data_IF_346846683408
#
_entry.id   IF_346846683408
#
_cell.length_a   1.000
_cell.length_b   1.000
_cell.length_c   1.000
_cell.angle_alpha   90.00
_cell.angle_beta   90.00
_cell.angle_gamma   90.00
#
_symmetry.space_group_name_H-M   'P 1'
#
loop_
_entity.id
_entity.type
_entity.pdbx_description
1 polymer ?
#
# COMPACT_ATOMS: atom_id res chain seq x y z
N UNK A 1 -18.78 -25.83 12.44
CA UNK A 1 -19.15 -24.30 12.41
C UNK A 1 -18.21 -23.50 13.60
N UNK A 2 -18.61 -23.94 14.76
CA UNK A 2 -17.48 -23.34 16.29
C UNK A 2 -16.11 -23.29 15.62
N UNK A 3 -15.62 -24.48 15.70
CA UNK A 3 -13.77 -24.43 15.40
C UNK A 3 -13.32 -23.51 14.41
N UNK A 4 -13.85 -23.56 13.36
CA UNK A 4 -13.09 -22.68 12.45
C UNK A 4 -13.47 -21.13 12.81
N UNK A 5 -14.26 -20.54 13.84
CA UNK A 5 -14.33 -19.89 14.41
C UNK A 5 -13.52 -18.90 15.27
N UNK A 6 -12.90 -20.38 15.92
CA UNK A 6 -12.37 -20.45 17.04
C UNK A 6 -10.58 -20.24 16.69
N UNK A 7 -10.25 -21.09 15.73
CA UNK A 7 -9.06 -21.10 15.14
C UNK A 7 -8.60 -19.59 14.28
N UNK A 8 -9.56 -18.41 13.87
CA UNK A 8 -9.71 -17.38 12.83
C UNK A 8 -8.86 -16.44 14.26
N UNK A 9 -10.01 -16.67 15.57
CA UNK A 9 -9.88 -15.77 16.27
C UNK A 9 -8.66 -16.06 16.63
N UNK A 10 -7.47 -17.14 17.00
CA UNK A 10 -6.02 -17.33 17.60
C UNK A 10 -5.31 -16.72 17.16
N UNK A 11 -5.71 -16.78 15.72
CA UNK A 11 -4.82 -16.59 14.39
C UNK A 11 -4.60 -14.96 14.42
N UNK A 12 -5.94 -14.14 14.19
CA UNK A 12 -5.91 -12.71 14.48
C UNK A 12 -5.43 -12.15 15.62
N UNK A 13 -5.79 -13.01 17.16
CA UNK A 13 -4.71 -12.43 18.10
C UNK A 13 -3.42 -12.65 18.23
N UNK A 14 -2.48 -13.64 17.54
CA UNK A 14 -1.47 -14.07 17.57
C UNK A 14 -0.64 -12.97 16.45
N UNK A 15 -1.40 -12.59 14.94
CA UNK A 15 -1.04 -11.71 14.04
C UNK A 15 -1.14 -10.36 14.73
N UNK A 16 -1.76 -10.08 15.71
CA UNK A 16 -2.00 -8.92 16.01
C UNK A 16 -0.77 -8.47 17.49
N UNK A 17 -0.80 -9.37 17.88
CA UNK A 17 -0.10 -9.51 18.68
C UNK A 17 1.95 -9.06 18.54
N UNK A 18 1.78 -9.83 17.13
CA UNK A 18 3.46 -9.84 16.73
C UNK A 18 3.41 -8.55 15.95
N UNK A 19 2.29 -8.04 15.38
CA UNK A 19 2.10 -6.54 14.72
C UNK A 19 2.86 -5.80 16.15
N UNK A 20 2.17 -5.76 16.96
CA UNK A 20 2.35 -4.86 17.93
C UNK A 20 3.74 -4.71 18.65
N UNK A 21 4.71 -5.86 18.52
CA UNK A 21 5.92 -5.97 18.82
C UNK A 21 6.90 -5.36 17.92
N UNK A 22 6.21 -5.80 16.54
CA UNK A 22 7.27 -4.96 15.45
C UNK A 22 6.88 -3.51 15.17
N UNK A 23 6.17 -2.80 15.58
CA UNK A 23 5.57 -1.65 15.64
C UNK A 23 6.68 -0.73 15.74
N UNK A 24 7.56 -0.90 17.25
CA UNK A 24 8.30 0.39 17.35
C UNK A 24 9.72 0.23 16.75
N UNK A 25 9.61 -0.58 16.22
CA UNK A 25 11.17 -0.88 15.28
C UNK A 25 10.34 -0.17 14.01
N UNK A 26 9.30 -0.03 13.75
CA UNK A 26 8.89 1.16 12.19
C UNK A 26 8.82 2.50 12.94
N UNK A 27 8.26 2.41 13.88
CA UNK A 27 8.18 4.06 14.65
C UNK A 27 9.01 4.44 15.98
N UNK A 28 10.36 4.72 15.65
CA UNK A 28 11.29 4.90 17.06
C UNK A 28 11.12 5.92 16.93
N UNK A 29 10.88 6.43 18.74
CA UNK A 29 10.77 7.42 19.27
C UNK A 29 11.72 8.55 18.49
N UNK A 30 13.00 8.17 18.87
CA UNK A 30 14.45 9.29 18.61
C UNK A 30 14.77 9.26 17.40
N UNK A 31 13.74 9.12 16.26
CA UNK A 31 14.62 9.72 15.00
C UNK A 31 13.57 9.81 14.29
N UNK A 32 13.21 10.97 13.96
CA UNK A 32 12.33 12.38 13.29
C UNK A 32 12.03 12.13 11.54
N UNK A 33 13.72 11.28 11.68
CA UNK A 33 13.34 11.42 10.01
C UNK A 33 12.88 9.89 9.89
N UNK A 34 12.63 8.80 10.29
CA UNK A 34 11.90 7.54 10.30
C UNK A 34 10.29 7.70 10.26
N UNK A 35 10.28 9.00 11.46
CA UNK A 35 8.82 9.25 11.23
C UNK A 35 8.19 10.10 10.32
N UNK A 36 8.89 11.00 9.76
CA UNK A 36 8.62 11.73 8.59
C UNK A 36 8.19 11.06 7.35
N UNK A 37 9.26 9.97 6.87
CA UNK A 37 8.75 8.98 6.11
C UNK A 37 7.93 7.98 6.42
N UNK A 38 7.73 7.50 7.11
CA UNK A 38 6.55 6.52 7.22
C UNK A 38 5.22 7.72 7.26
N UNK A 39 5.18 8.88 8.03
CA UNK A 39 4.31 9.61 7.59
C UNK A 39 4.02 9.76 6.44
N UNK A 40 5.18 10.48 5.62
CA UNK A 40 5.16 10.43 4.16
C UNK A 40 4.21 9.13 3.31
N UNK A 41 5.00 8.04 3.45
CA UNK A 41 4.77 7.11 3.23
C UNK A 41 2.90 6.47 3.50
N UNK A 42 2.58 6.87 4.55
CA UNK A 42 1.14 6.61 4.79
C UNK A 42 0.08 7.77 3.81
N UNK A 43 0.89 8.80 3.91
CA UNK A 43 0.17 10.01 2.76
C UNK A 43 -0.11 9.73 1.84
N UNK A 44 0.98 9.21 0.96
CA UNK A 44 1.02 8.77 -0.22
C UNK A 44 -0.25 7.59 -0.46
N UNK A 45 0.25 6.65 0.66
CA UNK A 45 -1.19 5.24 0.54
C UNK A 45 -2.40 5.69 0.46
N UNK A 46 -2.80 6.82 1.17
CA UNK A 46 -3.94 7.66 1.45
C UNK A 46 -4.33 7.83 -0.04
N UNK A 47 -3.60 8.34 -0.37
CA UNK A 47 -4.25 9.50 -1.51
C UNK A 47 -4.02 8.34 -3.10
N UNK A 48 -2.91 7.34 -3.30
CA UNK A 48 -2.96 6.23 -3.83
C UNK A 48 -4.65 5.97 -3.87
N UNK A 49 -4.77 5.18 -2.97
CA UNK A 49 -6.21 4.44 -2.69
C UNK A 49 -7.39 5.16 -2.63
N UNK A 50 -7.66 6.60 -2.94
CA UNK A 50 -8.40 7.27 -2.69
C UNK A 50 -8.28 7.66 -4.38
N UNK A 51 -7.52 7.50 -5.24
CA UNK A 51 -7.44 7.90 -6.49
C UNK A 51 -7.88 6.33 -7.13
N UNK A 52 -7.24 5.32 -6.77
CA UNK A 52 -8.18 3.74 -7.37
C UNK A 52 -9.27 4.13 -7.31
N UNK A 53 -10.08 4.34 -6.03
CA UNK A 53 -11.31 4.33 -5.93
C UNK A 53 -12.17 5.10 -6.64
N UNK A 54 -11.72 6.32 -7.00
CA UNK A 54 -12.01 7.58 -7.81
C UNK A 54 -12.06 7.15 -9.49
N UNK A 55 -10.68 6.24 -9.85
CA UNK A 55 -10.78 5.94 -10.95
C UNK A 55 -11.73 5.49 -11.75
N UNK A 56 -12.87 4.55 -11.54
CA UNK A 56 -13.95 3.92 -11.88
C UNK A 56 -14.79 4.87 -12.35
N UNK A 57 -14.59 6.05 -11.35
CA UNK A 57 -15.78 6.75 -11.66
C UNK A 57 -15.90 7.85 -12.77
N UNK A 58 -14.37 7.99 -13.08
CA UNK A 58 -13.66 8.90 -14.39
C UNK A 58 -13.99 8.20 -15.15
N UNK A 59 -13.77 6.85 -15.18
CA UNK A 59 -14.02 5.77 -16.37
C UNK A 59 -16.29 6.04 -16.34
N UNK A 60 -16.64 5.90 -15.44
CA UNK A 60 -18.13 6.05 -15.48
C UNK A 60 -18.60 6.72 -16.48
N UNK A 61 -17.83 8.32 -16.16
CA UNK A 61 -18.35 9.28 -16.41
C UNK A 61 -18.15 9.47 -18.26
N UNK A 62 -17.20 9.04 -18.26
CA UNK A 62 -15.98 8.59 -19.92
C UNK A 62 -17.01 7.44 -20.72
N UNK A 63 -17.63 6.86 -20.37
CA UNK A 63 -18.87 5.74 -21.03
C UNK A 63 -20.13 6.39 -21.26
N UNK A 64 -20.74 6.90 -20.14
CA UNK A 64 -21.84 7.46 -19.99
C UNK A 64 -21.88 8.35 -21.32
N UNK A 65 -21.57 9.72 -21.65
CA UNK A 65 -20.87 10.26 -22.82
C UNK A 65 -21.06 9.67 -23.91
N UNK A 66 -20.35 8.15 -24.35
CA UNK A 66 -20.77 7.50 -25.45
C UNK A 66 -21.57 7.23 -25.18
N UNK A 67 -22.64 6.83 -24.68
CA UNK A 67 -24.07 5.85 -24.43
C UNK A 67 -24.87 6.48 -25.59
N UNK A 68 -25.43 5.76 -26.06
CA UNK A 68 -26.39 5.79 -27.41
C UNK A 68 -27.58 6.79 -27.14
N UNK A 69 -28.00 7.90 -27.32
CA UNK A 69 -28.66 8.96 -26.71
C UNK A 69 -28.34 10.39 -26.29
N UNK A 70 -27.12 10.43 -26.58
CA UNK A 70 -26.01 11.66 -25.94
C UNK A 70 -26.53 12.99 -27.06
N UNK A 71 -27.66 13.38 -27.69
CA UNK A 71 -27.59 14.36 -28.51
C UNK A 71 -26.76 14.02 -30.00
N UNK A 72 -27.64 14.84 -30.58
CA UNK A 72 -27.21 14.83 -32.71
C UNK A 72 -25.84 16.16 -33.03
N UNK A 73 -25.38 15.71 -33.79
CA UNK A 73 -24.48 16.62 -34.71
C UNK A 73 -23.12 17.10 -33.41
N UNK A 74 -21.88 16.40 -34.25
CA UNK A 74 -20.86 17.31 -34.11
C UNK A 74 -19.00 16.76 -33.83
N UNK A 75 -18.50 16.39 -35.13
CA UNK A 75 -17.33 16.77 -35.37
C UNK A 75 -15.93 15.74 -34.49
N UNK A 76 -15.12 15.44 -35.51
CA UNK A 76 -13.58 14.71 -35.15
C UNK A 76 -13.42 15.20 -33.58
N UNK A 77 -13.44 16.76 -33.22
CA UNK A 77 -13.12 16.95 -31.86
C UNK A 77 -14.44 16.27 -31.18
N UNK A 78 -15.90 15.88 -31.25
CA UNK A 78 -15.95 15.19 -30.28
C UNK A 78 -15.29 13.37 -29.99
N UNK A 79 -14.79 12.98 -30.99
CA UNK A 79 -14.27 11.65 -30.83
C UNK A 79 -12.51 11.77 -30.51
N UNK A 80 -12.14 12.88 -30.63
CA UNK A 80 -10.76 13.28 -29.81
C UNK A 80 -11.30 13.80 -28.50
N UNK A 81 -11.69 14.50 -27.72
CA UNK A 81 -12.12 15.05 -26.74
C UNK A 81 -12.64 13.55 -25.62
N UNK A 82 -13.65 12.88 -26.33
CA UNK A 82 -14.53 11.57 -26.00
C UNK A 82 -13.51 10.64 -25.99
N UNK A 83 -13.76 9.49 -26.95
CA UNK A 83 -13.30 8.58 -26.61
C UNK A 83 -11.45 8.17 -26.53
N UNK A 84 -11.13 8.92 -27.68
CA UNK A 84 -9.42 9.80 -27.31
C UNK A 84 -8.83 9.90 -25.89
N UNK A 85 -9.23 11.26 -25.66
CA UNK A 85 -8.95 11.94 -24.61
C UNK A 85 -9.10 11.10 -23.26
N UNK A 86 -9.97 10.03 -23.01
CA UNK A 86 -10.83 9.22 -22.00
C UNK A 86 -9.95 8.38 -21.90
N UNK A 87 -9.48 7.71 -22.60
CA UNK A 87 -8.53 6.52 -23.23
C UNK A 87 -7.10 6.77 -22.93
N UNK A 88 -6.56 8.06 -22.87
CA UNK A 88 -5.84 8.55 -22.60
C UNK A 88 -5.51 8.88 -21.25
N UNK A 89 -6.82 9.41 -20.65
CA UNK A 89 -6.87 9.71 -19.24
C UNK A 89 -6.67 8.65 -18.40
N UNK A 90 -7.60 7.54 -18.98
CA UNK A 90 -7.69 6.44 -17.87
C UNK A 90 -5.91 5.42 -17.88
N UNK A 91 -5.41 5.85 -18.99
CA UNK A 91 -3.91 5.37 -19.33
C UNK A 91 -2.92 5.96 -18.45
N UNK A 92 -3.69 7.17 -18.18
CA UNK A 92 -2.69 7.98 -17.24
C UNK A 92 -3.13 7.98 -15.66
N UNK A 93 -4.25 8.00 -15.55
CA UNK A 93 -4.70 7.45 -14.02
C UNK A 93 -4.27 6.30 -13.62
N UNK A 94 -4.41 5.04 -14.56
CA UNK A 94 -3.73 3.66 -14.57
C UNK A 94 -2.07 3.98 -14.07
N UNK A 95 -1.32 4.75 -15.30
CA UNK A 95 0.40 4.89 -14.92
C UNK A 95 0.61 6.00 -12.99
N UNK A 96 -0.21 6.40 -13.32
CA UNK A 96 -0.47 7.60 -12.26
C UNK A 96 -0.67 6.59 -10.58
N UNK A 97 -1.22 5.30 -10.95
CA UNK A 97 -1.70 4.85 -9.69
C UNK A 97 -1.01 4.04 -9.39
N UNK A 98 -0.33 3.10 -10.56
CA UNK A 98 1.16 2.23 -10.24
C UNK A 98 2.45 3.29 -9.92
N UNK A 99 2.41 4.15 -10.61
CA UNK A 99 3.82 5.44 -10.33
C UNK A 99 3.93 5.45 -8.76
N UNK A 100 2.15 6.10 -8.07
CA UNK A 100 2.27 6.51 -6.90
C UNK A 100 2.52 4.91 -5.50
N UNK A 101 2.19 4.32 -5.89
CA UNK A 101 2.24 2.76 -5.37
C UNK A 101 3.47 2.48 -5.11
N UNK A 102 4.36 2.49 -6.26
CA UNK A 102 5.91 2.01 -6.52
C UNK A 102 6.92 3.49 -5.58
N UNK A 103 6.37 4.71 -5.87
CA UNK A 103 6.90 5.76 -4.67
C UNK A 103 6.77 5.38 -3.16
N UNK A 104 5.51 5.20 -2.80
CA UNK A 104 5.33 5.00 -1.81
C UNK A 104 6.18 3.61 -1.44
N UNK A 105 6.40 2.42 -1.77
CA UNK A 105 7.37 1.68 -1.54
C UNK A 105 8.71 1.99 -1.46
N UNK A 106 9.21 2.34 -2.67
CA UNK A 106 10.63 3.01 -2.63
C UNK A 106 10.72 4.22 -1.26
N UNK A 107 9.69 4.68 -0.65
CA UNK A 107 9.96 5.90 0.10
C UNK A 107 9.90 4.97 1.27
N UNK A 108 9.21 4.05 1.49
CA UNK A 108 8.85 2.91 2.42
C UNK A 108 10.28 2.24 2.51
N UNK A 109 10.54 1.80 1.68
CA UNK A 109 11.78 0.36 1.98
C UNK A 109 12.74 0.70 2.83
N UNK A 110 13.75 1.85 2.74
CA UNK A 110 14.83 2.46 3.68
C UNK A 110 14.47 2.04 5.16
N UNK A 111 12.89 2.30 5.99
CA UNK A 111 11.89 2.11 6.78
C UNK A 111 12.23 1.06 7.30
N UNK A 112 11.69 -0.49 6.02
CA UNK A 112 11.41 -1.58 6.19
C UNK A 112 12.58 -2.82 6.36
N UNK A 113 13.81 -2.00 5.90
CA UNK A 113 14.72 -2.41 5.86
C UNK A 113 15.50 -2.46 7.60
N UNK A 114 15.63 -1.03 7.83
CA UNK A 114 16.19 -0.65 9.12
C UNK A 114 15.66 -1.68 9.96
N UNK A 115 14.10 -1.35 10.40
CA UNK A 115 13.50 -2.48 11.15
C UNK A 115 13.75 -3.61 11.02
N UNK A 116 14.28 -4.22 10.29
CA UNK A 116 14.23 -5.37 9.35
C UNK A 116 16.15 -5.87 10.24
N UNK A 117 16.76 -4.93 9.91
CA UNK A 117 18.27 -4.83 10.19
C UNK A 117 18.41 -5.12 12.00
N UNK A 118 17.92 -4.28 12.54
CA UNK A 118 17.99 -3.94 14.04
C UNK A 118 16.93 -5.63 14.61
N UNK A 119 15.69 -5.78 14.09
CA UNK A 119 15.11 -7.32 14.73
C UNK A 119 16.31 -8.14 14.72
N UNK A 120 16.74 -8.60 13.10
CA UNK A 120 17.82 -9.42 13.14
C UNK A 120 18.91 -9.40 14.02
N UNK A 121 19.75 -8.26 14.23
CA UNK A 121 20.48 -8.32 14.99
C UNK A 121 19.88 -8.28 16.19
N UNK A 122 19.27 -8.14 17.11
CA UNK A 122 19.04 -8.23 18.67
C UNK A 122 18.35 -9.88 18.61
N UNK A 123 17.85 -10.28 17.61
CA UNK A 123 17.73 -11.86 17.25
C UNK A 123 19.04 -12.74 17.46
N UNK A 124 19.88 -12.40 16.81
CA UNK A 124 21.30 -12.71 16.42
C UNK A 124 21.94 -12.85 17.88
N UNK A 125 22.13 -11.50 18.53
CA UNK A 125 22.53 -11.13 20.13
C UNK A 125 22.17 -11.96 20.78
N UNK A 126 20.71 -12.42 20.58
CA UNK A 126 20.02 -12.98 22.11
C UNK A 126 20.13 -14.82 21.75
N UNK A 127 20.29 -15.15 20.08
CA UNK A 127 21.15 -16.25 19.98
C UNK A 127 22.09 -16.89 20.61
N UNK A 128 23.32 -15.70 20.31
CA UNK A 128 24.91 -16.10 21.01
C UNK A 128 24.66 -16.07 21.98
N UNK A 129 23.72 -15.35 23.01
CA UNK A 129 23.70 -14.90 24.61
C UNK A 129 22.91 -16.56 25.00
N UNK A 130 22.69 -17.42 24.36
CA UNK A 130 21.75 -18.76 24.86
C UNK A 130 23.07 -19.55 25.11
N UNK A 131 22.87 -20.43 26.07
CA UNK A 131 24.04 -21.21 26.90
C UNK A 131 24.35 -22.13 26.09
N UNK A 132 25.42 -22.70 25.94
CA UNK A 132 25.79 -24.02 25.25
C UNK A 132 24.69 -25.28 25.14
N UNK A 133 24.21 -25.00 26.23
CA UNK A 133 22.77 -26.10 26.69
C UNK A 133 21.97 -26.29 25.16
N UNK A 134 21.67 -25.43 24.53
CA UNK A 134 20.71 -24.80 23.71
C UNK A 134 21.65 -25.44 22.61
N UNK A 135 22.82 -25.33 22.42
CA UNK A 135 23.48 -25.53 20.61
C UNK A 135 24.16 -26.99 20.39
N UNK A 136 24.03 -27.79 21.85
CA UNK A 136 24.87 -29.77 21.90
C UNK A 136 24.15 -30.42 21.64
N UNK A 137 22.38 -29.86 21.50
CA UNK A 137 20.87 -30.91 22.23
C UNK A 137 20.46 -30.66 19.78
#
# INVERSE_FOLDING_TARGET
MTDQTDADRDNTQSGWRTIRKVSPYLWPKDQAWVKWRVTAALFMLLLSKIISVLTPFFYKGAVDTMAPGAGPETGVFMLIAGAVGLTVAYGVARLMTIGFAQLRDAVFAPVGQRALRRLALETFQHMHALSLRYHIT
#
